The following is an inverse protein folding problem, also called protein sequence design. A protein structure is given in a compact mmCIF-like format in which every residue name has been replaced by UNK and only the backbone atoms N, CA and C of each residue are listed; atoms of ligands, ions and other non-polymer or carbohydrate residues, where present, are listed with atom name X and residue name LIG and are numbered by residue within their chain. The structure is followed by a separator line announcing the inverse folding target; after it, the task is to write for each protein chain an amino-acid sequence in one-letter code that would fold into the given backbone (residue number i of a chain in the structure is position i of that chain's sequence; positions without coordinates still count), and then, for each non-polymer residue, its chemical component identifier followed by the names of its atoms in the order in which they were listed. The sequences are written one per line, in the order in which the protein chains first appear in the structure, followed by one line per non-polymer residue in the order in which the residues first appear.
data_IF_446522763633
#
_entry.id   IF_446522763633
#
_cell.length_a   1.000
_cell.length_b   1.000
_cell.length_c   1.000
_cell.angle_alpha   90.00
_cell.angle_beta   90.00
_cell.angle_gamma   90.00
#
_symmetry.space_group_name_H-M   'P 1'
#
loop_
_entity.id
_entity.type
_entity.pdbx_description
1 polymer ?
#
# COMPACT_ATOMS: atom_id res chain seq x y z
N UNK A 1 22.21 2.18 -15.94
CA UNK A 1 21.54 2.10 -14.34
C UNK A 1 20.80 0.97 -14.17
N UNK A 2 20.87 0.04 -12.88
CA UNK A 2 20.38 -0.72 -12.35
C UNK A 2 19.18 -0.37 -11.42
N UNK A 3 17.99 -0.38 -12.23
CA UNK A 3 16.76 -0.20 -11.88
C UNK A 3 16.68 -0.74 -10.13
N UNK A 4 16.33 -2.21 -10.21
CA UNK A 4 16.67 -2.75 -9.16
C UNK A 4 17.82 -2.82 -7.82
N UNK A 5 18.61 -1.96 -8.09
CA UNK A 5 19.80 -1.56 -7.04
C UNK A 5 19.15 -0.10 -6.77
N UNK A 6 18.38 1.02 -7.34
CA UNK A 6 18.26 2.10 -7.26
C UNK A 6 16.26 2.10 -6.30
N UNK A 7 15.67 0.89 -6.77
CA UNK A 7 14.73 0.17 -6.15
C UNK A 7 14.77 0.28 -4.47
N UNK A 8 16.20 -1.27 -3.86
CA UNK A 8 16.55 -0.97 -2.65
C UNK A 8 17.06 -0.06 -1.99
N UNK A 9 17.53 0.75 -2.63
CA UNK A 9 18.70 1.76 -1.88
C UNK A 9 17.12 2.78 -1.64
N UNK A 10 16.23 3.10 -2.49
CA UNK A 10 15.66 4.23 -2.02
C UNK A 10 14.39 3.35 -0.89
N UNK A 11 14.19 2.24 -1.13
CA UNK A 11 13.15 1.52 -0.24
C UNK A 11 13.84 1.67 1.28
N UNK A 12 15.09 1.38 1.38
CA UNK A 12 15.48 1.07 2.77
C UNK A 12 16.16 2.80 3.34
N UNK A 13 16.13 3.69 2.45
CA UNK A 13 15.94 5.14 3.00
C UNK A 13 14.72 5.12 3.19
N UNK A 14 13.45 5.02 2.71
CA UNK A 14 12.60 5.78 3.51
C UNK A 14 11.79 5.20 4.27
N UNK A 15 12.54 3.53 4.73
CA UNK A 15 11.89 2.76 5.77
C UNK A 15 12.95 3.72 7.26
N UNK A 16 14.37 3.56 7.10
CA UNK A 16 15.12 4.57 8.07
C UNK A 16 14.76 5.90 8.49
N UNK A 17 14.09 6.51 7.28
CA UNK A 17 13.31 7.52 7.95
C UNK A 17 12.50 7.63 8.30
N UNK A 18 11.88 6.73 8.38
CA UNK A 18 10.24 6.55 8.57
C UNK A 18 9.30 7.42 7.95
N UNK A 19 9.67 7.56 6.54
CA UNK A 19 8.50 8.58 5.70
C UNK A 19 7.83 8.28 5.62
N UNK A 20 7.13 7.50 5.91
CA UNK A 20 5.50 7.14 5.59
C UNK A 20 4.68 6.74 6.78
N UNK A 21 5.52 7.18 7.40
CA UNK A 21 4.90 7.17 9.15
C UNK A 21 3.94 8.17 9.40
N UNK A 22 3.17 8.46 10.49
CA UNK A 22 2.40 9.63 10.24
C UNK A 22 1.79 10.09 11.84
N UNK A 23 2.32 10.43 12.78
CA UNK A 23 2.25 10.79 14.10
C UNK A 23 1.52 12.04 14.25
N UNK A 24 -0.01 11.98 15.43
CA UNK A 24 -0.36 13.23 15.45
C UNK A 24 0.45 14.31 15.89
N UNK A 25 0.42 15.50 14.91
CA UNK A 25 0.87 16.47 15.20
C UNK A 25 -0.20 18.16 15.11
N UNK A 26 -0.09 18.96 15.57
CA UNK A 26 -0.91 19.93 16.19
C UNK A 26 -0.41 21.04 15.55
N UNK A 27 1.09 21.17 15.18
CA UNK A 27 1.87 22.19 14.28
C UNK A 27 1.85 21.91 13.08
N UNK A 28 1.10 20.96 12.25
CA UNK A 28 0.80 20.58 10.84
C UNK A 28 -0.90 20.75 10.52
N UNK A 29 -1.04 21.33 9.03
CA UNK A 29 -2.13 20.95 8.79
C UNK A 29 -1.86 18.96 8.60
N UNK A 30 -3.23 19.00 8.32
CA UNK A 30 -3.53 17.52 8.15
C UNK A 30 -3.54 17.28 7.24
N UNK A 31 -3.61 15.90 6.31
CA UNK A 31 -4.07 15.45 5.17
C UNK A 31 -4.24 13.60 5.27
N UNK A 32 -5.53 13.60 4.79
CA UNK A 32 -6.19 11.95 5.07
C UNK A 32 -6.48 11.69 3.57
N UNK A 33 -5.28 10.26 3.33
CA UNK A 33 -5.58 9.86 1.92
C UNK A 33 -6.19 8.32 2.23
N UNK A 34 -7.30 7.59 1.49
CA UNK A 34 -7.54 6.80 1.73
C UNK A 34 -8.01 6.42 0.53
N UNK A 35 -7.63 5.12 0.25
CA UNK A 35 -7.31 3.70 -1.20
C UNK A 35 -8.46 2.52 -0.65
N UNK A 36 -8.98 1.73 -1.77
CA UNK A 36 -9.56 0.55 -1.74
C UNK A 36 -8.11 -0.41 -1.25
N UNK A 37 -8.78 -1.16 -0.08
CA UNK A 37 -7.71 -2.20 0.58
C UNK A 37 -7.76 -3.35 -0.81
N UNK A 38 -6.47 -3.69 -1.52
CA UNK A 38 -6.60 -4.98 -2.24
C UNK A 38 -7.23 -6.68 -1.35
N UNK A 39 -7.49 -7.47 -1.92
CA UNK A 39 -7.80 -8.10 -0.85
C UNK A 39 -6.57 -9.34 -0.78
N UNK A 40 -6.68 -9.73 -0.26
CA UNK A 40 -5.37 -11.11 -0.23
C UNK A 40 -4.71 -12.39 -0.96
N UNK A 41 -6.07 -12.40 -1.80
CA UNK A 41 -6.04 -13.65 -2.07
C UNK A 41 -5.50 -13.35 -4.32
N UNK A 42 -4.11 -13.70 -4.50
CA UNK A 42 -3.80 -13.37 -5.99
C UNK A 42 -2.66 -12.30 -5.45
N UNK A 43 -2.12 -12.09 -6.33
CA UNK A 43 -1.25 -11.18 -7.42
C UNK A 43 -1.94 -9.76 -7.71
N UNK A 44 -0.99 -9.04 -7.12
CA UNK A 44 -1.49 -7.48 -7.72
C UNK A 44 -1.21 -7.08 -9.03
N UNK A 45 -2.06 -6.77 -9.80
CA UNK A 45 -1.67 -6.41 -11.57
C UNK A 45 -2.24 -4.92 -11.69
N UNK A 46 -1.93 -4.46 -13.06
CA UNK A 46 -1.96 -3.18 -13.23
C UNK A 46 -2.98 -2.16 -12.68
N UNK A 47 -3.91 -2.55 -12.72
CA UNK A 47 -5.18 -2.02 -12.33
C UNK A 47 -4.97 -1.68 -10.75
N UNK A 48 -4.32 -2.43 -10.11
CA UNK A 48 -4.10 -2.15 -8.51
C UNK A 48 -2.79 -0.98 -8.64
N UNK A 49 -2.33 -1.19 -9.54
CA UNK A 49 -1.29 -0.29 -9.38
C UNK A 49 -1.49 1.33 -9.91
N UNK A 50 -1.92 1.03 -11.11
CA UNK A 50 -3.48 2.51 -11.56
C UNK A 50 -3.54 3.34 -9.98
N UNK A 51 -4.50 2.21 -9.26
CA UNK A 51 -5.25 3.17 -7.78
C UNK A 51 -4.77 3.20 -7.14
N UNK A 52 -3.48 3.02 -6.65
CA UNK A 52 -2.79 3.35 -5.55
C UNK A 52 -1.53 4.24 -5.96
N UNK A 53 -1.16 4.52 -7.45
CA UNK A 53 -0.28 5.75 -7.81
C UNK A 53 -0.71 6.94 -7.64
N UNK A 54 -1.98 6.74 -7.80
CA UNK A 54 -2.92 7.92 -7.96
C UNK A 54 -3.22 8.37 -6.51
N UNK A 55 -3.33 7.27 -5.47
CA UNK A 55 -3.24 7.91 -3.94
C UNK A 55 -2.13 8.30 -3.58
N UNK A 56 -0.83 7.63 -3.80
CA UNK A 56 0.50 8.05 -3.95
C UNK A 56 1.14 9.09 -4.09
N UNK A 57 0.87 9.58 -5.17
CA UNK A 57 1.08 10.94 -6.09
C UNK A 57 0.62 12.16 -5.63
N UNK A 58 -0.94 11.66 -5.19
CA UNK A 58 -1.53 13.17 -3.85
C UNK A 58 -0.10 13.08 -2.68
N UNK A 59 -0.60 12.23 -1.88
CA UNK A 59 0.20 12.00 -0.28
C UNK A 59 1.60 12.51 -0.78
N UNK A 60 2.44 12.63 -1.88
CA UNK A 60 4.04 12.68 -1.80
C UNK A 60 3.97 15.00 -2.29
N UNK A 61 2.20 14.99 -2.65
CA UNK A 61 2.28 16.07 -3.31
C UNK A 61 1.92 16.82 -1.58
N UNK A 62 0.87 16.31 -1.41
CA UNK A 62 1.04 17.13 -0.17
C UNK A 62 1.59 17.47 1.09
N UNK A 63 2.69 16.04 1.21
CA UNK A 63 3.90 15.82 2.06
C UNK A 63 5.14 17.50 1.48
N UNK A 64 5.25 17.16 0.15
CA UNK A 64 6.13 18.44 -0.33
C UNK A 64 5.69 19.69 0.29
N UNK A 65 4.44 20.00 0.27
CA UNK A 65 3.25 21.10 1.22
C UNK A 65 3.97 21.15 2.61
N UNK A 66 4.42 20.74 2.87
CA UNK A 66 4.83 20.50 4.45
C UNK A 66 3.17 19.92 5.48
N UNK A 67 2.74 19.03 4.61
CA UNK A 67 1.46 18.34 5.60
C UNK A 67 1.63 17.41 6.04
N UNK A 68 1.05 17.08 7.56
CA UNK A 68 0.97 16.08 8.01
C UNK A 68 0.45 14.60 7.11
N UNK A 69 0.68 14.10 6.41
CA UNK A 69 -0.11 13.12 5.54
C UNK A 69 -0.18 11.51 5.85
N UNK A 70 -1.36 10.95 6.46
CA UNK A 70 -1.78 10.06 6.43
C UNK A 70 -2.24 9.04 5.54
N UNK A 71 -1.28 8.09 5.38
CA UNK A 71 -2.20 7.11 3.60
C UNK A 71 -1.71 5.59 4.60
N UNK A 72 -3.12 5.09 4.55
CA UNK A 72 -2.81 3.69 5.47
C UNK A 72 -3.14 3.00 4.40
N UNK A 73 -2.41 2.09 4.19
CA UNK A 73 -2.28 0.57 3.48
C UNK A 73 -2.65 -0.53 4.12
N UNK A 74 -3.20 -1.66 3.75
CA UNK A 74 -3.57 -2.77 4.29
C UNK A 74 -3.91 -3.69 3.36
N UNK A 75 -4.34 -5.04 3.50
CA UNK A 75 -4.82 -6.06 2.79
C UNK A 75 -6.64 -5.77 3.35
N UNK A 76 -7.51 -6.93 2.10
CA UNK A 76 -8.66 -7.04 2.65
C UNK A 76 -8.94 -8.22 2.89
N UNK A 77 -8.55 -9.10 4.22
CA UNK A 77 -8.78 -10.06 4.58
C UNK A 77 -10.33 -11.07 4.49
N UNK A 78 -11.30 -10.33 4.55
CA UNK A 78 -12.67 -10.70 4.31
C UNK A 78 -13.68 -10.79 3.45
N UNK A 79 -14.89 -11.18 3.41
CA UNK A 79 -15.73 -11.49 2.28
C UNK A 79 -15.74 -12.38 1.53
N UNK A 80 -16.07 -12.47 0.34
CA UNK A 80 -16.60 -13.95 -0.50
C UNK A 80 -15.59 -14.17 -1.42
N UNK A 81 -14.95 -12.93 -1.78
CA UNK A 81 -13.34 -13.52 -2.42
C UNK A 81 -12.05 -14.42 -1.91
N UNK A 82 -12.33 -14.17 -0.21
CA UNK A 82 -11.56 -14.52 0.62
C UNK A 82 -12.10 -15.94 1.01
N UNK A 83 -13.19 -16.20 1.14
CA UNK A 83 -14.17 -17.47 1.38
C UNK A 83 -14.10 -18.44 0.58
N UNK A 84 -13.94 -17.74 -1.04
CA UNK A 84 -14.07 -18.78 -2.22
C UNK A 84 -12.50 -19.04 -2.38
N UNK A 85 -11.37 -18.09 -1.65
CA UNK A 85 -10.36 -18.76 -2.47
C UNK A 85 -9.94 -19.58 -0.92
N UNK A 86 -10.06 -19.64 0.07
CA UNK A 86 -10.50 -20.11 1.46
C UNK A 86 -10.62 -21.93 1.13
N UNK A 87 -11.82 -22.05 0.15
CA UNK A 87 -12.66 -23.33 0.17
C UNK A 87 -11.62 -23.75 -1.16
N UNK A 88 -11.58 -23.11 -2.28
CA UNK A 88 -10.24 -24.13 -3.23
C UNK A 88 -8.84 -24.19 -2.84
N UNK A 89 -8.63 -23.50 -1.72
CA UNK A 89 -6.99 -23.92 -0.40
C UNK A 89 -7.46 -25.41 0.05
N UNK A 90 -8.53 -25.39 0.63
CA UNK A 90 -9.16 -26.53 1.25
C UNK A 90 -9.21 -27.64 0.49
N UNK A 91 -9.82 -27.55 -0.52
CA UNK A 91 -9.85 -28.49 -2.11
C UNK A 91 -8.44 -28.96 -2.42
N UNK A 92 -7.46 -28.53 -1.89
CA UNK A 92 -6.25 -29.19 -2.50
C UNK A 92 -5.63 -27.86 -3.73
N UNK A 93 -6.46 -26.86 -3.87
CA UNK A 93 -5.68 -26.25 -4.91
C UNK A 93 -4.57 -24.92 -4.14
N UNK A 94 -3.22 -24.73 -4.77
CA UNK A 94 -2.46 -24.24 -4.34
C UNK A 94 -1.86 -23.20 -5.25
N UNK A 95 -1.52 -21.78 -4.49
CA UNK A 95 -1.29 -20.59 -4.86
C UNK A 95 -2.38 -19.61 -4.96
N UNK A 96 -3.46 -20.01 -4.18
CA UNK A 96 -4.90 -18.65 -3.96
C UNK A 96 -4.46 -18.26 -2.68
N UNK A 97 -3.08 -17.72 -1.82
CA UNK A 97 -3.03 -17.53 -0.81
C UNK A 97 -1.02 -16.55 -1.01
N UNK A 98 -0.87 -15.64 -1.24
CA UNK A 98 0.35 -15.12 -1.46
C UNK A 98 1.44 -14.65 0.25
#
# INVERSE_FOLDING_TARGET
MNPQALEKKWQKKWEEARLFESEPREDQDKYFVNSPYPYMNGYLHLGHAFTYLRADMVSRYQRMKNKNVLFPFAFHCTGTPIVAAAQRVKEGEKGQIN
#
